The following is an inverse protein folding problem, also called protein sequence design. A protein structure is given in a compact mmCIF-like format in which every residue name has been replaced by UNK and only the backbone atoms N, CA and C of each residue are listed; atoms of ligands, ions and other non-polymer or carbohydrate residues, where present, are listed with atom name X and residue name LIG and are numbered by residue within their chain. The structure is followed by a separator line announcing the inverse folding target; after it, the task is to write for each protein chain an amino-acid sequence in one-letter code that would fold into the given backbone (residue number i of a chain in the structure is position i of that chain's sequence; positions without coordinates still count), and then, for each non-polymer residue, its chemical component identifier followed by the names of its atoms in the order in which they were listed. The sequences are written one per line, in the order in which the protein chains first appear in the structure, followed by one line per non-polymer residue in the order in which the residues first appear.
data_IF_980491204832
#
_entry.id   IF_980491204832
#
_cell.length_a   1.000
_cell.length_b   1.000
_cell.length_c   1.000
_cell.angle_alpha   90.00
_cell.angle_beta   90.00
_cell.angle_gamma   90.00
#
_symmetry.space_group_name_H-M   'P 1'
#
loop_
_entity.id
_entity.type
_entity.pdbx_description
1 polymer ?
#
# COMPACT_ATOMS: atom_id res chain seq x y z
N UNK A 1 4.97 -5.82 17.68
CA UNK A 1 5.66 -6.38 15.91
C UNK A 1 6.07 -4.70 15.61
N UNK A 2 6.94 -4.08 14.64
CA UNK A 2 6.54 -3.66 13.78
C UNK A 2 5.15 -3.60 12.54
N UNK A 3 4.66 -3.25 12.13
CA UNK A 3 3.76 -3.61 11.05
C UNK A 3 4.19 -1.78 10.14
N UNK A 4 4.18 -2.15 9.01
CA UNK A 4 4.54 -1.03 8.21
C UNK A 4 3.54 -0.93 7.30
N UNK A 5 2.77 0.44 7.08
CA UNK A 5 1.33 0.47 6.11
C UNK A 5 1.86 1.32 4.71
N UNK A 6 1.78 1.12 3.69
CA UNK A 6 2.49 2.08 2.57
C UNK A 6 1.50 2.61 1.67
N UNK A 7 1.44 3.73 1.45
CA UNK A 7 0.06 4.29 0.60
C UNK A 7 0.55 5.49 -0.18
N UNK A 8 -0.26 5.93 -1.56
CA UNK A 8 0.14 6.93 -1.98
C UNK A 8 -1.62 8.03 -1.69
N UNK A 9 -1.45 8.92 -1.21
CA UNK A 9 -2.38 10.11 -1.55
C UNK A 9 -2.75 10.43 -2.76
N UNK A 10 -4.16 10.77 -2.47
CA UNK A 10 -4.79 11.45 -3.50
C UNK A 10 -5.01 12.77 -3.81
N UNK A 11 -4.64 13.32 -5.31
CA UNK A 11 -4.47 14.64 -5.38
C UNK A 11 -5.81 15.06 -5.38
N UNK A 12 -7.02 14.68 -5.59
CA UNK A 12 -8.09 14.91 -5.99
C UNK A 12 -9.46 15.02 -4.66
N UNK A 13 -10.16 15.48 -4.48
CA UNK A 13 -11.16 15.34 -3.39
C UNK A 13 -11.39 13.69 -2.89
N UNK A 14 -11.40 13.67 -1.63
CA UNK A 14 -12.21 11.80 -1.52
C UNK A 14 -12.73 12.05 -0.45
N UNK A 15 -13.85 10.89 -0.57
CA UNK A 15 -14.78 11.17 -0.05
C UNK A 15 -14.59 9.68 0.89
N UNK A 16 -15.39 9.72 2.03
CA UNK A 16 -15.38 8.08 2.78
C UNK A 16 -16.67 7.18 1.60
N UNK A 17 -16.35 5.88 1.14
CA UNK A 17 -17.06 5.02 1.13
C UNK A 17 -17.39 3.63 1.94
N UNK A 18 -18.56 2.94 2.47
CA UNK A 18 -17.82 1.53 2.63
C UNK A 18 -17.78 1.05 1.52
N UNK A 19 -16.75 -0.24 2.01
CA UNK A 19 -15.77 -0.77 0.00
C UNK A 19 -16.55 -1.91 0.46
N UNK A 20 -17.62 -2.92 -0.53
CA UNK A 20 -17.44 -4.44 -0.68
C UNK A 20 -16.08 -5.05 -0.84
N UNK A 21 -16.03 -6.38 0.14
CA UNK A 21 -14.69 -6.82 0.36
C UNK A 21 -14.73 -8.19 0.38
N UNK A 22 -14.37 -8.88 -0.12
CA UNK A 22 -14.34 -10.78 0.05
C UNK A 22 -13.20 -10.89 1.36
N UNK A 23 -12.54 -10.58 1.41
CA UNK A 23 -11.84 -10.27 2.79
C UNK A 23 -11.95 -9.85 4.19
N UNK A 24 -12.97 -8.53 3.98
CA UNK A 24 -13.03 -8.07 5.09
C UNK A 24 -14.83 -6.93 5.01
N UNK A 25 -15.60 -8.25 5.08
CA UNK A 25 -16.90 -8.20 5.03
C UNK A 25 -17.71 -6.95 5.54
N UNK A 26 -16.95 -6.65 7.47
CA UNK A 26 -16.70 -5.62 8.27
C UNK A 26 -16.41 -4.69 8.44
N UNK A 27 -16.67 -3.32 7.29
CA UNK A 27 -15.61 -2.39 7.32
C UNK A 27 -15.93 -1.03 8.21
N UNK A 28 -15.95 -0.22 8.46
CA UNK A 28 -16.44 1.29 8.10
C UNK A 28 -15.66 2.30 6.99
N UNK A 29 -16.70 2.96 6.74
CA UNK A 29 -16.86 3.69 5.47
C UNK A 29 -15.25 4.82 5.90
N UNK A 30 -14.47 4.79 4.60
CA UNK A 30 -13.59 5.46 4.17
C UNK A 30 -13.31 6.10 3.22
N UNK A 31 -12.12 6.96 3.38
CA UNK A 31 -11.46 7.40 1.82
C UNK A 31 -10.47 7.04 1.74
N UNK A 32 -9.83 6.09 2.41
CA UNK A 32 -8.33 5.50 2.26
C UNK A 32 -8.16 4.26 2.51
N UNK A 33 -8.38 3.11 1.50
CA UNK A 33 -8.69 1.89 1.56
C UNK A 33 -7.80 0.99 2.68
N UNK A 34 -6.36 1.42 2.69
CA UNK A 34 -5.32 0.72 3.67
C UNK A 34 -5.78 1.08 4.84
N UNK A 35 -7.19 1.82 5.49
CA UNK A 35 -7.29 1.91 6.68
C UNK A 35 -8.06 0.72 6.97
N UNK A 36 -9.09 -0.23 6.06
CA UNK A 36 -9.36 -1.35 6.28
C UNK A 36 -8.16 -2.21 6.75
N UNK A 37 -7.37 -2.39 6.06
CA UNK A 37 -6.39 -3.49 6.83
C UNK A 37 -5.88 -2.93 8.07
N UNK A 38 -5.82 -2.25 8.07
CA UNK A 38 -5.33 -1.40 9.21
C UNK A 38 -6.23 -2.02 10.62
N UNK A 39 -7.17 -1.51 10.54
CA UNK A 39 -8.62 -1.88 11.63
C UNK A 39 -8.62 -3.58 11.79
N UNK A 40 -8.44 -4.12 11.00
CA UNK A 40 -8.54 -5.76 11.20
C UNK A 40 -6.78 -6.18 11.44
N UNK A 41 -6.02 -5.32 11.24
CA UNK A 41 -4.79 -6.26 11.48
C UNK A 41 -4.17 -5.58 12.28
N UNK A 42 -4.10 -4.20 12.92
CA UNK A 42 -3.59 -3.47 14.16
C UNK A 42 -4.14 -4.23 15.48
N UNK A 43 -2.97 -4.47 16.16
CA UNK A 43 -3.09 -5.12 17.35
C UNK A 43 -2.68 -4.25 18.82
N UNK A 44 -2.94 -4.71 19.86
CA UNK A 44 -2.92 -3.69 21.16
C UNK A 44 -0.93 -4.58 20.97
N UNK A 45 -0.34 -3.03 21.77
CA UNK A 45 1.42 -2.77 21.63
C UNK A 45 2.10 -3.03 20.38
N UNK A 46 1.13 -3.04 19.33
CA UNK A 46 2.08 -3.12 17.82
C UNK A 46 2.91 -1.30 17.70
N UNK A 47 3.74 -1.17 17.05
CA UNK A 47 4.95 -0.32 16.35
C UNK A 47 3.84 -0.39 14.84
N UNK A 48 3.31 0.75 14.45
CA UNK A 48 2.96 1.17 13.32
C UNK A 48 3.63 1.91 12.80
N UNK A 49 4.32 2.11 11.78
CA UNK A 49 4.53 3.12 10.71
C UNK A 49 4.10 3.28 9.39
N UNK A 50 3.34 4.43 9.01
CA UNK A 50 2.77 5.13 7.72
C UNK A 50 3.80 5.49 7.21
N UNK A 51 4.00 4.73 5.58
CA UNK A 51 4.95 5.31 5.09
C UNK A 51 3.99 6.02 3.45
N UNK A 52 3.87 7.29 3.50
CA UNK A 52 2.65 7.51 2.57
C UNK A 52 3.68 8.81 1.46
N UNK A 53 3.54 8.31 0.60
CA UNK A 53 3.12 8.88 -0.42
C UNK A 53 2.98 10.81 -1.06
N UNK A 54 3.02 11.65 -0.71
CA UNK A 54 2.53 12.63 -0.94
C UNK A 54 2.98 13.73 -1.86
N UNK A 55 1.80 14.21 -3.09
CA UNK A 55 2.45 14.99 -4.29
C UNK A 55 2.17 16.31 -3.88
N UNK A 56 3.54 17.03 -3.81
CA UNK A 56 3.18 18.56 -3.49
C UNK A 56 3.09 19.29 -4.82
N UNK A 57 1.84 19.78 -4.87
CA UNK A 57 1.70 20.86 -6.04
C UNK A 57 0.57 21.72 -5.74
N UNK A 58 0.32 23.29 -6.23
CA UNK A 58 0.14 24.01 -6.03
C UNK A 58 -1.43 23.79 -6.73
N UNK A 59 -2.50 23.51 -6.10
CA UNK A 59 -4.40 23.58 -6.67
C UNK A 59 -4.49 22.06 -6.31
N UNK A 60 -3.71 21.04 -5.87
CA UNK A 60 -3.91 20.04 -5.34
C UNK A 60 -4.19 19.50 -4.43
N UNK A 61 -5.06 18.55 -3.85
CA UNK A 61 -5.74 18.19 -2.32
C UNK A 61 -5.02 17.09 -1.65
N UNK A 62 -3.46 16.98 -1.94
CA UNK A 62 -2.59 15.87 -1.58
C UNK A 62 -2.66 15.80 -0.11
N UNK A 63 -2.12 17.37 0.36
CA UNK A 63 -1.57 17.44 1.48
C UNK A 63 -2.44 17.65 2.80
N UNK A 64 -3.51 18.35 2.04
CA UNK A 64 -4.86 18.40 3.14
C UNK A 64 -5.76 16.88 3.25
N UNK A 65 -5.39 15.55 1.72
CA UNK A 65 -5.94 14.45 2.19
C UNK A 65 -5.05 13.94 3.29
N UNK A 66 -3.53 14.27 3.22
CA UNK A 66 -2.73 13.35 3.89
C UNK A 66 -2.85 13.89 5.41
N UNK A 67 -3.24 15.16 6.27
CA UNK A 67 -3.95 14.93 7.24
C UNK A 67 -4.64 14.25 7.82
N UNK A 68 -6.12 14.19 6.54
CA UNK A 68 -7.38 13.61 6.62
C UNK A 68 -6.82 11.68 7.28
N UNK A 69 -6.11 11.70 6.51
CA UNK A 69 -5.51 10.24 6.41
C UNK A 69 -4.91 10.32 7.63
N UNK A 70 -3.80 10.78 8.16
CA UNK A 70 -3.34 10.88 9.66
C UNK A 70 -4.35 10.53 10.74
N UNK A 71 -5.41 12.00 10.71
CA UNK A 71 -6.37 11.98 11.59
C UNK A 71 -6.86 10.05 11.67
N UNK A 72 -7.48 9.98 10.53
CA UNK A 72 -7.77 8.59 10.28
C UNK A 72 -7.26 7.57 10.94
N UNK A 73 -5.95 7.38 10.51
CA UNK A 73 -5.15 6.26 10.87
C UNK A 73 -4.66 6.12 12.14
N UNK A 74 -4.32 7.51 12.90
CA UNK A 74 -3.77 7.65 14.27
C UNK A 74 -4.64 7.06 15.44
N UNK A 75 -6.47 7.55 14.42
CA UNK A 75 -7.43 7.42 15.48
C UNK A 75 -7.67 6.11 15.63
N UNK A 76 -7.87 4.94 14.71
CA UNK A 76 -7.87 3.57 14.79
C UNK A 76 -6.28 3.41 15.59
N UNK A 77 -5.34 3.43 15.33
CA UNK A 77 -3.79 2.77 15.79
C UNK A 77 -4.27 3.29 17.93
N UNK A 78 -5.11 4.66 18.01
CA UNK A 78 -5.16 4.74 19.91
C UNK A 78 -6.22 3.64 19.94
N UNK A 79 -7.20 3.69 19.15
CA UNK A 79 -8.78 3.01 19.80
C UNK A 79 -8.09 1.53 19.87
N UNK A 80 -7.27 1.08 19.08
CA UNK A 80 -6.46 -0.40 18.85
C UNK A 80 -5.38 -0.58 20.50
N UNK A 81 -4.68 0.62 21.12
CA UNK A 81 -3.75 0.07 21.63
C UNK A 81 -2.40 0.34 21.18
N UNK A 82 -2.39 0.49 19.75
CA UNK A 82 -1.13 0.80 18.93
C UNK A 82 -0.08 2.24 19.17
N UNK A 83 1.28 2.32 18.64
CA UNK A 83 1.39 3.41 18.49
C UNK A 83 2.02 3.62 16.80
N UNK A 84 1.52 4.75 16.37
CA UNK A 84 2.00 5.02 15.43
C UNK A 84 2.81 6.31 15.05
N UNK A 85 3.29 6.13 13.58
CA UNK A 85 4.51 6.85 13.21
C UNK A 85 4.15 7.39 11.84
N UNK A 86 4.08 8.75 11.53
CA UNK A 86 3.62 9.17 10.14
C UNK A 86 4.70 9.24 9.25
N UNK A 87 5.65 8.78 8.31
CA UNK A 87 6.53 9.05 7.69
C UNK A 87 6.01 9.67 6.19
N UNK A 88 6.23 11.21 5.71
CA UNK A 88 5.66 11.68 4.71
C UNK A 88 6.93 11.23 3.52
N UNK A 89 6.67 11.05 2.50
CA UNK A 89 7.48 11.11 1.51
C UNK A 89 7.31 11.91 0.21
N UNK A 90 7.57 13.11 0.30
CA UNK A 90 7.16 14.54 -0.38
C UNK A 90 7.44 14.19 -1.88
N UNK A 91 6.76 14.17 -2.49
CA UNK A 91 6.91 14.16 -4.38
C UNK A 91 6.44 15.01 -5.03
N UNK A 92 7.34 15.60 -6.29
CA UNK A 92 6.71 16.65 -6.84
C UNK A 92 5.85 16.35 -8.16
N UNK A 93 4.71 17.22 -8.18
CA UNK A 93 3.89 17.03 -9.25
C UNK A 93 4.30 17.18 -10.66
N UNK A 94 5.76 17.16 -11.10
CA UNK A 94 6.72 17.20 -12.00
C UNK A 94 7.34 16.02 -12.26
N UNK A 95 7.10 15.31 -12.78
CA UNK A 95 7.42 13.86 -13.18
C UNK A 95 8.77 14.22 -13.65
N UNK A 96 10.16 14.01 -13.33
CA UNK A 96 11.27 13.68 -13.67
C UNK A 96 11.62 12.17 -13.97
N UNK A 97 12.46 12.06 -14.89
CA UNK A 97 13.01 10.72 -15.31
C UNK A 97 13.73 9.71 -13.92
N UNK A 98 14.36 10.45 -12.62
CA UNK A 98 14.81 9.73 -11.59
C UNK A 98 13.82 9.67 -10.81
N UNK A 99 12.84 10.74 -10.81
CA UNK A 99 11.37 10.65 -9.82
C UNK A 99 11.19 9.11 -9.42
N UNK A 100 10.91 8.14 -10.37
CA UNK A 100 10.72 6.54 -9.40
C UNK A 100 11.69 5.99 -8.74
N UNK A 101 12.96 6.26 -9.26
CA UNK A 101 14.22 5.74 -8.67
C UNK A 101 14.62 6.20 -7.55
N UNK A 102 13.90 7.41 -6.96
CA UNK A 102 14.31 8.35 -5.89
C UNK A 102 13.50 7.30 -5.34
N UNK A 103 12.03 7.64 -5.57
CA UNK A 103 11.40 6.93 -4.26
C UNK A 103 11.53 6.00 -3.77
N UNK A 104 12.19 4.96 -5.23
CA UNK A 104 12.50 3.80 -4.26
C UNK A 104 12.70 3.50 -3.38
N UNK A 105 14.23 3.66 -4.10
CA UNK A 105 15.46 4.69 -2.54
C UNK A 105 14.98 4.79 -1.09
N UNK A 106 14.20 5.73 -1.56
CA UNK A 106 13.36 6.14 0.33
C UNK A 106 13.07 5.29 0.66
N UNK A 107 11.44 4.86 -0.15
CA UNK A 107 10.97 3.40 0.52
C UNK A 107 11.95 2.64 1.11
N UNK A 108 12.74 2.29 0.05
CA UNK A 108 13.23 0.71 0.65
C UNK A 108 14.35 0.90 1.72
N UNK A 109 14.76 2.47 1.99
CA UNK A 109 15.68 2.56 3.51
C UNK A 109 14.93 3.08 4.83
N UNK A 110 13.51 3.23 4.55
CA UNK A 110 12.27 3.15 5.47
C UNK A 110 12.30 1.58 5.97
N UNK A 111 12.54 0.43 5.32
CA UNK A 111 11.90 -0.84 5.65
C UNK A 111 13.33 -1.51 6.57
N UNK A 112 12.63 -2.26 7.44
CA UNK A 112 13.19 -3.12 8.33
C UNK A 112 13.56 -4.26 8.55
N UNK A 113 13.78 -5.36 9.52
CA UNK A 113 14.30 -6.49 8.87
C UNK A 113 13.10 -6.64 9.82
N UNK A 114 12.21 -7.99 9.81
CA UNK A 114 10.90 -8.27 10.65
C UNK A 114 9.81 -7.66 10.87
N UNK A 115 9.88 -6.72 9.31
CA UNK A 115 8.71 -5.93 9.21
C UNK A 115 7.42 -6.86 8.60
N UNK A 116 6.44 -6.67 9.10
CA UNK A 116 4.96 -7.18 8.45
C UNK A 116 4.52 -5.50 7.61
N UNK A 117 4.31 -5.91 6.56
CA UNK A 117 4.20 -4.74 5.62
C UNK A 117 2.73 -4.99 4.70
N UNK A 118 1.74 -4.07 4.93
CA UNK A 118 0.89 -3.50 4.32
C UNK A 118 0.61 -2.47 3.16
N UNK A 119 0.00 -3.00 1.78
CA UNK A 119 0.16 -1.55 0.99
C UNK A 119 -0.38 -1.29 0.00
N UNK A 120 -1.22 -0.30 0.32
CA UNK A 120 -2.16 0.18 -1.18
C UNK A 120 -1.68 0.79 -2.10
N UNK A 121 -2.22 0.61 -3.49
CA UNK A 121 -1.48 0.83 -4.66
C UNK A 121 -3.19 1.69 -5.18
N UNK A 122 -3.98 2.05 -4.43
CA UNK A 122 -5.00 2.60 -4.73
C UNK A 122 -5.17 4.19 -5.44
N UNK A 123 -4.38 5.02 -4.80
CA UNK A 123 -3.95 6.61 -5.59
C UNK A 123 -2.90 6.80 -5.28
N UNK A 124 -2.08 7.82 -6.77
CA UNK A 124 -1.11 8.36 -6.93
C UNK A 124 -0.38 8.22 -8.15
N UNK A 125 0.27 8.83 -8.73
CA UNK A 125 0.45 8.65 -10.02
C UNK A 125 0.82 6.58 -10.52
N UNK A 126 0.58 6.45 -11.87
CA UNK A 126 0.36 5.15 -12.58
C UNK A 126 1.88 4.74 -12.20
N UNK A 127 3.26 5.52 -12.27
CA UNK A 127 4.45 4.55 -11.34
C UNK A 127 4.37 4.45 -10.35
N UNK A 128 3.48 4.87 -9.18
CA UNK A 128 3.64 4.43 -8.35
C UNK A 128 3.67 3.33 -7.55
N UNK A 129 2.41 2.09 -8.10
CA UNK A 129 2.26 1.04 -7.59
C UNK A 129 3.62 -0.13 -7.70
N UNK A 130 3.92 0.18 -9.24
CA UNK A 130 4.57 0.01 -9.69
C UNK A 130 6.53 0.18 -8.86
N UNK A 131 6.59 0.98 -8.27
CA UNK A 131 7.67 1.44 -7.47
C UNK A 131 7.71 0.65 -5.90
N UNK A 132 6.24 0.64 -5.92
CA UNK A 132 5.41 0.56 -4.49
C UNK A 132 6.49 -1.43 -4.50
N UNK A 133 5.66 -1.95 -5.28
CA UNK A 133 5.53 -4.01 -5.92
C UNK A 133 7.25 -4.10 -6.25
N UNK A 134 8.52 -3.19 -6.49
CA UNK A 134 9.63 -3.34 -6.37
C UNK A 134 10.41 -3.12 -5.04
N UNK A 135 9.57 -2.05 -4.52
CA UNK A 135 10.59 -1.76 -3.40
C UNK A 135 10.32 -3.44 -1.97
N UNK A 136 8.79 -3.37 -2.03
CA UNK A 136 8.57 -4.52 -1.34
C UNK A 136 9.41 -6.01 -1.71
N UNK A 137 9.60 -6.39 -3.27
CA UNK A 137 10.28 -7.62 -3.78
C UNK A 137 11.68 -7.25 -2.81
N UNK A 138 12.26 -5.83 -3.17
CA UNK A 138 13.27 -5.25 -2.53
C UNK A 138 13.70 -6.07 -0.92
N UNK A 139 12.89 -5.54 -0.36
CA UNK A 139 12.26 -5.96 0.86
C UNK A 139 12.50 -6.98 1.29
N UNK A 140 11.45 -8.23 0.57
CA UNK A 140 10.85 -9.80 0.64
C UNK A 140 12.35 -10.14 0.41
N UNK A 141 13.29 -9.98 -0.48
CA UNK A 141 14.70 -10.66 -0.92
C UNK A 141 15.46 -10.48 -0.06
N UNK A 142 16.09 -9.04 0.41
CA UNK A 142 17.37 -8.47 1.20
C UNK A 142 16.70 -8.49 2.51
N UNK A 143 16.06 -8.11 3.28
CA UNK A 143 15.44 -8.34 4.61
C UNK A 143 15.56 -9.28 5.25
N UNK A 144 15.17 -9.81 6.58
CA UNK A 144 15.38 -10.97 7.69
C UNK A 144 13.91 -10.66 8.09
N UNK A 145 13.28 -11.98 7.75
CA UNK A 145 11.93 -12.45 8.31
C UNK A 145 10.37 -11.25 7.77
N UNK A 146 11.11 -10.50 6.68
CA UNK A 146 9.77 -9.33 5.98
C UNK A 146 8.88 -10.41 5.49
N UNK A 147 7.54 -9.89 6.08
CA UNK A 147 6.45 -10.73 5.51
C UNK A 147 5.41 -9.70 4.80
N UNK A 148 4.90 -9.70 3.51
CA UNK A 148 4.29 -9.01 3.00
C UNK A 148 2.68 -9.53 3.12
N UNK A 149 1.90 -9.01 4.12
CA UNK A 149 0.98 -9.61 4.10
C UNK A 149 -0.36 -8.71 3.29
N UNK A 150 -0.30 -8.26 2.83
CA UNK A 150 -1.47 -7.46 1.79
C UNK A 150 -0.64 -6.42 0.81
N UNK A 151 -1.41 -6.55 -0.45
CA UNK A 151 -1.30 -5.42 -1.03
C UNK A 151 -2.68 -4.87 -1.24
N UNK A 152 -3.17 -3.97 -1.19
CA UNK A 152 -4.79 -4.05 -1.42
C UNK A 152 -5.03 -2.61 -2.60
N UNK A 153 -6.19 -3.23 -3.26
CA UNK A 153 -6.23 -1.94 -3.93
C UNK A 153 -8.09 -1.51 -3.93
N UNK A 154 -8.05 -0.08 -3.74
CA UNK A 154 -9.62 0.14 -3.73
C UNK A 154 -10.19 0.63 -5.08
N UNK A 155 -11.59 0.16 -5.36
CA UNK A 155 -11.74 0.66 -6.71
C UNK A 155 -12.86 0.88 -6.45
N UNK A 156 -13.16 2.12 -7.27
CA UNK A 156 -14.57 3.00 -7.34
C UNK A 156 -15.00 2.93 -8.46
N UNK A 157 -16.24 1.98 -9.16
CA UNK A 157 -16.29 1.73 -9.86
C UNK A 157 -17.31 2.49 -10.50
N UNK A 158 -17.46 3.36 -11.74
CA UNK A 158 -18.14 4.21 -12.18
C UNK A 158 -19.36 4.42 -13.78
N UNK A 159 -19.38 3.42 -13.51
CA UNK A 159 -19.54 2.54 -14.62
C UNK A 159 -21.17 2.65 -14.95
N UNK A 160 -22.01 2.72 -14.25
CA UNK A 160 -23.44 3.18 -14.32
C UNK A 160 -23.58 4.49 -13.08
N UNK A 161 -24.79 5.03 -12.86
CA UNK A 161 -25.46 5.94 -11.85
C UNK A 161 -25.00 5.74 -10.69
N UNK A 162 -24.77 4.46 -10.10
CA UNK A 162 -24.51 4.01 -8.57
C UNK A 162 -22.43 3.91 -8.74
N UNK A 163 -22.27 4.74 -7.62
CA UNK A 163 -20.92 3.85 -7.50
C UNK A 163 -20.69 2.71 -6.43
N UNK A 164 -20.12 1.77 -6.67
CA UNK A 164 -19.83 0.70 -6.29
C UNK A 164 -18.40 0.28 -5.82
N UNK A 165 -18.26 0.70 -4.40
CA UNK A 165 -16.86 0.79 -3.77
C UNK A 165 -16.64 -0.82 -3.77
N UNK A 166 -15.40 -1.77 -4.31
CA UNK A 166 -14.32 -3.01 -4.13
C UNK A 166 -13.56 -2.72 -3.58
N UNK A 167 -12.94 -3.33 -2.66
CA UNK A 167 -11.87 -3.67 -2.17
C UNK A 167 -11.28 -4.88 -2.82
N UNK A 168 -10.20 -5.06 -2.86
CA UNK A 168 -9.59 -6.30 -3.69
C UNK A 168 -8.05 -6.36 -3.16
N UNK A 169 -7.81 -7.39 -2.63
CA UNK A 169 -6.54 -7.92 -2.38
C UNK A 169 -5.90 -8.80 -3.63
N UNK A 170 -4.83 -8.18 -3.44
CA UNK A 170 -3.57 -8.51 -5.05
C UNK A 170 -2.82 -9.09 -4.39
N UNK A 171 -2.33 -9.12 -3.12
CA UNK A 171 -1.42 -10.25 -2.61
C UNK A 171 -0.69 -11.55 -3.52
N UNK A 172 -1.76 -12.10 -3.98
CA UNK A 172 -1.54 -13.46 -4.62
C UNK A 172 -0.56 -13.12 -6.28
N UNK A 173 -0.31 -11.72 -6.64
CA UNK A 173 0.17 -11.44 -7.80
C UNK A 173 1.76 -11.09 -7.34
N UNK A 174 2.60 -10.17 -6.32
CA UNK A 174 3.13 -10.40 -5.73
C UNK A 174 4.05 -12.18 -5.45
N UNK A 175 3.29 -12.58 -4.71
CA UNK A 175 4.03 -13.88 -4.49
C UNK A 175 4.18 -14.76 -6.02
N UNK A 176 3.17 -14.99 -6.66
CA UNK A 176 3.12 -15.33 -8.14
C UNK A 176 4.83 -15.05 -8.63
N UNK A 177 4.57 -13.44 -8.95
CA UNK A 177 6.11 -12.91 -9.15
C UNK A 177 7.49 -13.76 -8.57
N UNK A 178 7.46 -13.86 -7.26
CA UNK A 178 8.65 -14.32 -6.62
C UNK A 178 9.03 -15.62 -6.83
N UNK A 179 7.90 -16.39 -6.79
CA UNK A 179 7.87 -17.70 -7.29
C UNK A 179 8.63 -17.98 -8.68
N UNK A 180 7.93 -16.80 -9.78
CA UNK A 180 8.53 -17.06 -10.91
C UNK A 180 9.88 -16.68 -11.61
N UNK A 181 10.49 -15.43 -10.82
CA UNK A 181 11.85 -15.36 -10.64
C UNK A 181 12.95 -16.54 -9.79
N UNK A 182 11.91 -16.90 -8.89
CA UNK A 182 13.01 -18.37 -8.31
C UNK A 182 13.01 -19.52 -9.36
N UNK A 183 11.85 -19.55 -10.10
CA UNK A 183 11.87 -21.05 -10.87
C UNK A 183 13.09 -20.34 -12.50
N UNK A 184 13.00 -19.01 -12.59
CA UNK A 184 14.11 -18.75 -13.61
C UNK A 184 15.06 -18.74 -13.33
N UNK A 185 15.67 -18.76 -12.10
CA UNK A 185 17.46 -18.98 -11.74
C UNK A 185 17.48 -20.24 -11.56
N UNK A 186 16.56 -21.46 -11.11
CA UNK A 186 17.21 -22.69 -11.20
C UNK A 186 16.99 -23.30 -12.59
N UNK A 187 16.74 -22.73 -13.23
CA UNK A 187 16.64 -23.38 -15.19
C UNK A 187 15.03 -24.04 -15.40
N UNK A 188 14.22 -23.95 -14.78
CA UNK A 188 13.07 -24.48 -14.30
C UNK A 188 11.88 -24.57 -15.29
N UNK A 189 12.17 -23.07 -16.48
CA UNK A 189 10.86 -22.67 -17.33
C UNK A 189 11.26 -23.63 -18.28
N UNK A 190 11.61 -24.86 -18.30
CA UNK A 190 10.90 -25.83 -19.59
C UNK A 190 9.56 -25.97 -19.69
N UNK A 191 8.73 -26.07 -18.78
CA UNK A 191 7.12 -26.58 -18.69
C UNK A 191 6.53 -25.34 -17.62
N UNK A 192 7.24 -24.57 -16.32
CA UNK A 192 6.28 -23.77 -16.02
C UNK A 192 5.34 -22.59 -16.08
N UNK A 193 5.22 -22.74 -17.47
CA UNK A 193 4.38 -21.69 -17.90
C UNK A 193 2.84 -22.23 -17.78
N UNK A 194 2.38 -23.55 -17.59
CA UNK A 194 1.11 -23.69 -17.60
C UNK A 194 0.58 -24.43 -16.10
N UNK A 195 1.10 -23.87 -15.33
CA UNK A 195 1.24 -24.21 -14.16
C UNK A 195 0.78 -23.48 -12.86
N UNK A 196 0.72 -22.21 -13.70
CA UNK A 196 0.53 -21.05 -12.90
C UNK A 196 -0.63 -20.35 -13.43
N UNK A 197 -1.33 -21.11 -14.40
CA UNK A 197 -2.82 -20.22 -15.04
C UNK A 197 -4.13 -21.23 -14.49
#
# INVERSE_FOLDING_TARGET
MRKVFISSISMQKVNAFKYDSGVYPENNPTAFPITISLENNCQPGDEVAFITIVTHSEGNLAVENYHKFCEQAGSICREKGARAEFIELAVSARIEAASPRRLYKEIVAKLQDNDEIYADITYGFKYNPIVIFAALNNAYQVRENVDIKEICYGNLYNGSAEIKPEYFDVTSLFYLNSLSGLMGVEGMMGDGGNVLL
#
